data_IF_036463016342
#
_entry.id   IF_036463016342
#
_cell.length_a   1.000
_cell.length_b   1.000
_cell.length_c   1.000
_cell.angle_alpha   90.00
_cell.angle_beta   90.00
_cell.angle_gamma   90.00
#
_symmetry.space_group_name_H-M   'P 1'
#
loop_
_entity.id
_entity.type
_entity.pdbx_description
1 polymer ?
#
# COMPACT_ATOMS: atom_id res chain seq x y z
N UNK A 1 -0.73 -6.49 25.96
CA UNK A 1 0.06 -6.38 24.62
C UNK A 1 0.38 -4.95 25.62
N UNK A 2 1.97 -4.48 25.70
CA UNK A 2 2.19 -3.44 26.77
C UNK A 2 1.76 -2.30 25.71
N UNK A 3 0.81 -1.48 26.31
CA UNK A 3 0.45 -0.03 25.45
C UNK A 3 1.66 1.05 25.73
N UNK A 4 2.77 0.87 25.42
CA UNK A 4 4.07 1.89 25.31
C UNK A 4 3.47 2.96 25.49
N UNK A 5 3.02 3.41 24.55
CA UNK A 5 2.49 4.66 24.11
C UNK A 5 1.27 5.39 24.12
N UNK A 6 0.38 4.45 25.35
CA UNK A 6 -0.92 5.27 25.48
C UNK A 6 -1.74 5.00 24.40
N UNK A 7 -2.52 5.46 23.93
CA UNK A 7 -3.71 5.37 23.02
C UNK A 7 -3.69 6.11 22.10
N UNK A 8 -3.35 5.63 20.47
CA UNK A 8 -2.90 6.43 19.54
C UNK A 8 -4.06 6.88 18.65
N UNK A 9 -5.15 5.97 18.47
CA UNK A 9 -6.34 6.13 17.92
C UNK A 9 -7.44 6.38 18.83
N UNK A 10 -8.84 7.29 18.14
CA UNK A 10 -10.14 7.16 19.22
C UNK A 10 -10.29 5.76 19.51
N UNK A 11 -10.44 5.12 18.05
CA UNK A 11 -11.16 3.38 18.04
C UNK A 11 -9.99 2.52 18.62
N UNK A 12 -10.52 1.97 19.75
CA UNK A 12 -9.55 0.60 20.35
C UNK A 12 -9.38 -0.17 19.72
N UNK A 13 -10.25 -0.42 18.54
CA UNK A 13 -9.91 -1.66 17.47
C UNK A 13 -8.72 -0.92 17.11
N UNK A 14 -8.19 -0.11 16.02
CA UNK A 14 -7.62 0.92 15.25
C UNK A 14 -6.05 0.71 16.29
N UNK A 15 -6.41 1.26 17.57
CA UNK A 15 -5.22 1.03 18.01
C UNK A 15 -4.45 -0.30 18.50
N UNK A 16 -5.31 -0.71 18.88
CA UNK A 16 -4.74 -2.20 19.07
C UNK A 16 -4.08 -3.27 16.97
N UNK A 17 -4.73 -2.55 16.21
CA UNK A 17 -4.16 -3.04 15.10
C UNK A 17 -2.58 -2.07 14.52
N UNK A 18 -2.74 -0.71 15.44
CA UNK A 18 -1.27 0.00 15.52
C UNK A 18 -0.08 -1.08 16.08
N UNK A 19 -0.27 -1.56 17.00
CA UNK A 19 0.43 -2.02 18.00
C UNK A 19 0.69 -3.43 17.96
N UNK A 20 -0.09 -4.12 16.31
CA UNK A 20 0.57 -5.27 16.39
C UNK A 20 1.22 -5.24 15.50
N UNK A 21 1.18 -3.94 14.96
CA UNK A 21 2.35 -3.54 13.68
C UNK A 21 3.28 -2.81 14.02
N UNK A 22 3.19 -2.69 15.32
CA UNK A 22 4.54 -2.57 15.84
C UNK A 22 5.25 -2.98 16.54
N UNK A 23 5.04 -4.98 16.68
CA UNK A 23 5.50 -6.25 17.17
C UNK A 23 6.43 -6.25 15.74
N UNK A 24 6.36 -5.74 15.13
CA UNK A 24 6.91 -6.20 13.81
C UNK A 24 8.06 -4.89 13.40
N UNK A 25 8.17 -4.11 13.85
CA UNK A 25 9.04 -2.40 13.40
C UNK A 25 9.15 -2.23 15.10
N UNK A 26 10.99 -1.81 14.75
CA UNK A 26 11.89 -0.97 15.24
C UNK A 26 11.49 -0.11 16.00
N UNK A 27 11.73 0.60 17.62
CA UNK A 27 11.53 1.11 18.25
C UNK A 27 11.75 2.79 17.32
N UNK A 28 12.43 2.83 17.02
CA UNK A 28 12.65 4.56 15.42
C UNK A 28 11.73 4.32 15.01
N UNK A 29 11.38 3.28 14.07
CA UNK A 29 9.96 3.42 13.37
C UNK A 29 8.68 3.47 14.51
N UNK A 30 8.59 2.94 14.95
CA UNK A 30 7.66 3.26 15.99
C UNK A 30 6.94 4.63 16.46
N UNK A 31 8.01 5.07 17.05
CA UNK A 31 7.72 6.36 17.26
C UNK A 31 7.92 7.62 15.94
N UNK A 32 7.90 7.57 14.68
CA UNK A 32 7.58 7.92 14.02
C UNK A 32 6.66 7.90 13.42
N UNK A 33 5.73 6.82 13.71
CA UNK A 33 4.26 6.83 13.25
C UNK A 33 3.56 7.48 14.39
N UNK A 34 3.89 7.37 15.97
CA UNK A 34 3.41 7.65 16.85
C UNK A 34 3.13 8.99 16.84
N UNK A 35 4.19 9.78 16.20
CA UNK A 35 4.17 11.17 15.80
C UNK A 35 3.40 11.61 15.04
N UNK A 36 3.53 10.88 13.64
CA UNK A 36 2.73 11.11 12.38
C UNK A 36 1.27 11.08 12.58
N UNK A 37 0.55 10.04 13.86
CA UNK A 37 -0.70 10.32 14.44
C UNK A 37 -1.28 10.96 15.04
N UNK A 38 0.08 11.65 16.17
CA UNK A 38 -0.54 12.67 16.61
C UNK A 38 -0.55 14.29 16.43
N UNK A 39 0.40 14.47 15.16
CA UNK A 39 0.22 15.48 14.63
C UNK A 39 -0.61 16.11 13.05
N UNK A 40 -1.16 14.97 12.86
CA UNK A 40 -2.14 14.91 11.73
C UNK A 40 -3.55 15.75 12.10
N UNK A 41 -4.41 16.38 11.73
CA UNK A 41 -5.37 17.09 11.36
C UNK A 41 -6.46 15.48 11.76
N UNK A 42 -7.49 15.21 12.59
CA UNK A 42 -8.04 14.46 12.95
C UNK A 42 -9.08 13.80 11.85
N UNK A 43 -8.64 13.78 10.80
CA UNK A 43 -9.73 13.43 9.51
C UNK A 43 -9.49 12.03 9.06
N UNK A 44 -10.50 11.52 9.21
CA UNK A 44 -10.70 9.71 8.87
C UNK A 44 -9.72 9.74 7.88
N UNK A 45 -9.68 10.44 6.50
CA UNK A 45 -9.30 9.57 5.43
C UNK A 45 -7.51 9.49 5.83
N UNK A 46 -6.83 10.94 6.33
CA UNK A 46 -5.30 11.20 6.88
C UNK A 46 -5.14 9.68 7.76
N UNK A 47 -5.94 9.41 8.87
CA UNK A 47 -5.34 8.74 9.68
C UNK A 47 -5.42 7.12 8.91
N UNK A 48 -6.14 6.83 8.17
CA UNK A 48 -6.50 5.36 7.52
C UNK A 48 -5.31 5.53 6.74
N UNK A 49 -4.95 6.62 6.22
CA UNK A 49 -4.11 6.32 4.90
C UNK A 49 -1.94 6.23 5.30
N UNK A 50 -2.40 7.05 6.81
CA UNK A 50 -0.97 6.36 7.67
C UNK A 50 -1.28 5.39 8.01
N UNK A 51 -2.37 4.74 8.66
CA UNK A 51 -2.72 3.67 9.07
C UNK A 51 -2.06 2.30 8.16
N UNK A 52 -2.50 2.55 6.87
CA UNK A 52 -2.31 1.67 5.44
C UNK A 52 -0.55 1.83 5.14
N UNK A 53 0.06 2.69 5.58
CA UNK A 53 1.64 3.04 5.18
C UNK A 53 2.20 2.48 6.21
N UNK A 54 1.62 2.01 8.20
CA UNK A 54 2.11 1.24 9.03
C UNK A 54 1.67 0.00 8.90
N UNK A 55 0.92 -0.87 8.19
CA UNK A 55 0.52 -1.87 7.78
C UNK A 55 1.77 -2.60 6.75
N UNK A 56 1.56 -1.66 5.47
CA UNK A 56 2.93 -2.04 4.65
C UNK A 56 4.23 -2.30 5.34
N UNK A 57 4.70 -0.98 6.29
CA UNK A 57 6.20 -1.28 6.61
C UNK A 57 5.97 -2.41 7.60
N UNK A 58 5.09 -2.85 8.13
CA UNK A 58 5.01 -3.78 9.13
C UNK A 58 4.83 -4.98 8.51
N UNK A 59 4.18 -5.46 7.43
CA UNK A 59 4.56 -6.38 6.67
C UNK A 59 5.80 -6.42 5.95
N UNK A 60 6.61 -5.60 5.33
CA UNK A 60 8.05 -5.65 4.70
C UNK A 60 8.68 -6.23 6.10
N UNK A 61 8.38 -5.95 6.82
CA UNK A 61 9.20 -6.12 8.51
C UNK A 61 9.17 -7.66 8.86
N UNK A 62 7.94 -8.22 9.06
CA UNK A 62 7.97 -9.58 9.34
C UNK A 62 8.20 -10.13 8.61
N UNK A 63 8.54 -10.08 7.14
CA UNK A 63 9.03 -10.42 6.09
C UNK A 63 10.62 -10.92 5.84
N UNK A 64 11.01 -10.17 6.87
CA UNK A 64 12.79 -10.07 7.21
C UNK A 64 13.68 -8.88 6.71
N UNK A 65 12.58 -7.67 6.06
CA UNK A 65 13.25 -6.46 5.48
C UNK A 65 13.50 -5.86 6.70
N UNK A 66 14.99 -4.85 6.43
CA UNK A 66 15.41 -4.30 7.23
C UNK A 66 14.64 -2.69 6.31
N UNK A 67 13.86 -2.25 7.32
CA UNK A 67 12.86 -1.08 6.36
C UNK A 67 13.12 0.16 7.37
N UNK A 68 12.54 1.26 6.47
CA UNK A 68 13.31 2.77 7.10
C UNK A 68 11.85 3.48 6.36
N UNK A 69 11.30 4.35 7.35
CA UNK A 69 9.88 5.20 6.64
C UNK A 69 10.86 6.41 5.96
N UNK A 70 10.40 7.09 5.44
CA UNK A 70 10.41 8.39 4.94
C UNK A 70 12.09 8.65 4.77
N UNK A 71 12.66 7.28 4.24
CA UNK A 71 14.26 7.75 4.07
C UNK A 71 14.54 8.64 2.86
N UNK A 72 15.11 9.70 3.27
CA UNK A 72 15.75 10.56 2.39
C UNK A 72 16.90 10.04 1.20
N UNK A 73 16.32 9.89 -0.25
CA UNK A 73 17.37 9.66 -0.95
C UNK A 73 17.59 10.95 -1.76
N UNK A 74 18.20 11.68 -1.93
CA UNK A 74 18.84 13.01 -2.69
C UNK A 74 17.34 13.67 -2.19
N UNK A 75 16.79 14.67 -3.41
CA UNK A 75 15.67 15.48 -3.11
C UNK A 75 14.14 14.48 -2.76
N UNK A 76 14.00 13.17 -2.87
CA UNK A 76 12.94 12.70 -2.88
C UNK A 76 12.53 11.70 -1.19
N UNK A 77 11.86 11.06 -0.94
CA UNK A 77 11.52 10.55 -0.30
C UNK A 77 9.84 9.65 -0.26
N UNK A 78 10.45 8.38 -0.39
CA UNK A 78 9.84 6.99 -0.46
C UNK A 78 9.02 6.96 0.66
N UNK A 79 7.86 6.44 0.58
CA UNK A 79 7.18 5.65 2.02
C UNK A 79 7.98 5.06 2.48
N UNK A 80 8.66 3.95 2.35
CA UNK A 80 9.81 3.26 2.64
C UNK A 80 10.78 2.89 1.61
N UNK A 81 12.18 2.75 2.45
CA UNK A 81 13.42 2.06 1.97
C UNK A 81 13.38 1.16 2.42
N UNK A 82 13.73 -0.28 1.59
CA UNK A 82 14.74 -1.49 2.07
C UNK A 82 15.93 -1.13 1.83
N UNK A 83 16.67 -1.56 3.37
CA UNK A 83 17.93 -1.60 3.48
C UNK A 83 18.56 -2.61 3.76
N UNK A 84 20.40 -2.49 3.32
CA UNK A 84 20.52 -3.70 3.86
C UNK A 84 22.28 -3.55 5.01
N UNK A 85 22.53 -4.50 5.44
CA UNK A 85 23.20 -4.48 6.46
C UNK A 85 23.86 -3.08 7.00
N UNK A 86 24.35 -2.35 5.84
CA UNK A 86 25.08 -1.30 5.77
C UNK A 86 24.34 0.04 5.71
N UNK A 87 22.97 0.17 6.11
CA UNK A 87 22.05 0.83 6.02
C UNK A 87 22.63 1.23 4.50
N UNK A 88 22.63 1.18 3.59
CA UNK A 88 22.32 1.22 2.01
C UNK A 88 21.12 1.50 1.87
N UNK A 89 20.14 1.90 0.90
CA UNK A 89 19.15 1.34 0.29
C UNK A 89 19.17 0.78 -0.96
N UNK A 90 18.26 -0.81 -1.05
CA UNK A 90 18.69 -1.83 -1.35
C UNK A 90 17.48 -1.90 -2.63
N UNK A 91 16.37 -1.30 -2.00
CA UNK A 91 15.18 -1.10 -2.18
C UNK A 91 14.33 0.08 -2.04
N UNK A 92 13.17 0.89 -2.98
CA UNK A 92 12.20 1.65 -2.67
C UNK A 92 10.56 1.04 -3.50
N UNK A 93 9.64 1.03 -1.99
CA UNK A 93 8.32 0.75 -1.83
C UNK A 93 7.61 2.48 -1.97
N UNK A 94 6.86 2.67 -2.69
CA UNK A 94 5.91 4.06 -2.53
C UNK A 94 4.26 3.20 -2.27
N UNK A 95 3.99 3.66 -1.76
CA UNK A 95 2.40 3.77 -1.83
C UNK A 95 1.28 4.27 -2.51
N UNK A 96 0.18 3.98 -2.82
CA UNK A 96 -0.90 4.40 -3.59
C UNK A 96 -2.45 3.90 -2.46
N UNK A 97 -3.19 4.90 -2.32
CA UNK A 97 -4.06 3.98 -1.78
C UNK A 97 -5.29 4.35 -2.94
N UNK A 98 -5.76 3.54 -2.76
CA UNK A 98 -7.07 3.43 -4.44
C UNK A 98 -8.27 3.61 -3.59
N UNK A 99 -9.20 4.48 -3.05
CA UNK A 99 -10.20 4.77 -3.06
C UNK A 99 -11.41 4.94 -4.21
N UNK A 100 -12.89 3.66 -3.92
CA UNK A 100 -13.70 4.40 -4.53
C UNK A 100 -14.30 5.76 -4.76
N UNK A 101 -14.14 6.63 -5.37
CA UNK A 101 -15.80 7.74 -5.86
C UNK A 101 -17.00 7.41 -4.75
N UNK A 102 -17.08 8.58 -4.31
CA UNK A 102 -18.14 8.43 -3.23
C UNK A 102 -19.44 8.09 -3.97
N UNK A 103 -19.79 8.34 -5.04
CA UNK A 103 -21.09 8.01 -5.46
C UNK A 103 -21.26 6.75 -5.66
N UNK A 104 -20.26 6.00 -6.12
CA UNK A 104 -19.82 4.63 -6.10
C UNK A 104 -19.82 3.73 -4.80
N UNK A 105 -19.34 4.36 -3.82
CA UNK A 105 -19.74 4.28 -2.55
C UNK A 105 -20.86 4.41 -1.73
N UNK A 106 -21.52 5.39 -1.91
CA UNK A 106 -22.62 5.59 -1.51
C UNK A 106 -23.80 4.59 -2.53
N UNK A 107 -23.87 4.62 -3.08
CA UNK A 107 -24.48 2.81 -4.32
C UNK A 107 -24.24 1.88 -3.04
N UNK A 108 -23.22 1.73 -3.46
CA UNK A 108 -22.60 -0.06 -2.84
C UNK A 108 -23.25 0.41 -1.19
N UNK A 109 -23.02 1.05 -0.41
CA UNK A 109 -23.42 0.82 0.98
C UNK A 109 -25.08 1.01 0.82
N UNK A 110 -25.54 1.84 0.12
CA UNK A 110 -27.31 1.99 0.07
C UNK A 110 -27.59 0.39 -0.53
N UNK A 111 -27.16 -0.49 -1.19
CA UNK A 111 -27.58 -1.66 -1.35
C UNK A 111 -27.24 -2.55 -0.77
N UNK A 112 -26.17 -2.72 0.15
CA UNK A 112 -26.29 -3.22 1.92
C UNK A 112 -27.00 -3.08 3.08
N UNK A 113 -27.29 -2.08 2.66
CA UNK A 113 -28.59 -1.26 3.67
C UNK A 113 -29.78 -1.77 2.88
N UNK A 114 -29.81 -2.55 2.17
CA UNK A 114 -31.43 -3.12 1.94
C UNK A 114 -31.07 -4.50 1.95
N UNK A 115 -29.81 -4.82 2.63
CA UNK A 115 -29.75 -6.55 2.61
C UNK A 115 -29.44 -7.65 1.40
N UNK A 116 -29.40 -6.63 0.28
CA UNK A 116 -28.63 -7.06 -0.71
C UNK A 116 -27.21 -7.05 -0.38
N UNK A 117 -26.71 -8.83 -0.96
CA UNK A 117 -25.14 -8.81 -1.57
C UNK A 117 -25.03 -7.57 -2.05
N UNK A 118 -23.70 -7.35 -1.64
CA UNK A 118 -22.98 -6.18 -2.64
C UNK A 118 -22.62 -6.91 -4.02
N UNK A 119 -22.84 -7.19 -4.90
CA UNK A 119 -22.79 -6.99 -6.03
C UNK A 119 -21.97 -6.22 -6.66
N UNK A 120 -20.80 -7.02 -6.31
CA UNK A 120 -19.16 -5.28 -7.00
C UNK A 120 -19.54 -5.03 -7.69
N UNK A 121 -19.57 -3.37 -7.89
CA UNK A 121 -19.80 -2.58 -8.95
C UNK A 121 -18.72 -2.50 -9.81
N UNK A 122 -18.68 -3.08 -10.89
CA UNK A 122 -17.89 -3.22 -11.95
C UNK A 122 -17.79 -1.81 -12.73
N UNK A 123 -16.66 -1.15 -12.34
CA UNK A 123 -16.81 0.30 -13.06
C UNK A 123 -16.22 -0.40 -14.48
N UNK A 124 -17.36 0.49 -15.79
CA UNK A 124 -17.51 0.44 -17.09
C UNK A 124 -16.06 0.38 -17.52
N UNK A 125 -15.73 -0.23 -17.91
CA UNK A 125 -13.80 -0.36 -18.67
C UNK A 125 -14.04 0.88 -19.46
N UNK A 126 -14.87 1.19 -20.20
CA UNK A 126 -14.96 2.19 -21.16
C UNK A 126 -15.16 3.90 -20.68
N UNK A 127 -15.33 3.70 -18.96
CA UNK A 127 -15.26 4.71 -18.11
C UNK A 127 -14.11 5.34 -17.75
N UNK A 128 -13.07 6.21 -18.55
CA UNK A 128 -11.84 6.74 -18.07
C UNK A 128 -11.94 7.64 -16.80
N UNK A 129 -13.09 8.36 -16.48
CA UNK A 129 -13.36 8.62 -15.04
C UNK A 129 -13.46 7.87 -14.01
N UNK A 130 -13.79 6.07 -14.31
CA UNK A 130 -14.09 5.57 -12.96
C UNK A 130 -12.91 4.28 -12.68
N UNK A 131 -12.01 4.49 -13.04
CA UNK A 131 -10.81 3.57 -12.75
C UNK A 131 -9.46 4.31 -12.93
N UNK A 132 -9.07 5.13 -11.86
CA UNK A 132 -8.28 6.01 -11.80
C UNK A 132 -7.36 5.10 -11.43
N UNK A 133 -7.26 3.74 -11.01
CA UNK A 133 -6.20 2.55 -10.32
C UNK A 133 -4.58 2.65 -11.05
N UNK A 134 -4.94 2.64 -12.90
CA UNK A 134 -3.65 2.81 -13.63
C UNK A 134 -3.36 4.14 -14.02
N UNK A 135 -3.62 5.00 -13.96
CA UNK A 135 -3.20 6.41 -13.30
C UNK A 135 -2.31 6.76 -12.57
N UNK A 136 -2.83 6.17 -10.97
CA UNK A 136 -2.07 6.81 -9.73
C UNK A 136 -0.92 5.37 -9.84
N UNK A 137 -1.11 4.43 -10.21
CA UNK A 137 0.23 3.55 -10.72
C UNK A 137 1.29 3.84 -11.60
N UNK A 138 0.97 4.66 -12.59
CA UNK A 138 1.49 5.06 -13.19
C UNK A 138 2.17 6.73 -13.00
N UNK A 139 1.48 7.85 -12.36
CA UNK A 139 1.77 8.40 -11.53
C UNK A 139 3.21 8.40 -10.80
N UNK A 140 2.96 7.35 -9.81
CA UNK A 140 4.06 7.08 -8.72
C UNK A 140 4.89 6.36 -9.76
N UNK A 141 4.86 5.20 -10.72
CA UNK A 141 6.31 5.13 -11.63
C UNK A 141 7.20 5.93 -12.17
N UNK A 142 6.32 6.82 -12.46
CA UNK A 142 7.27 8.09 -13.34
C UNK A 142 7.67 8.96 -11.88
N UNK A 143 7.23 8.84 -10.97
CA UNK A 143 8.00 10.41 -9.49
C UNK A 143 9.36 9.35 -10.08
N UNK A 144 9.69 8.52 -9.82
CA UNK A 144 10.67 7.91 -9.00
C UNK A 144 11.53 7.12 -9.96
N UNK A 145 11.34 7.11 -11.21
CA UNK A 145 12.20 6.65 -12.29
C UNK A 145 13.23 6.77 -12.63
N UNK A 146 14.15 7.91 -12.67
CA UNK A 146 15.12 8.42 -12.48
C UNK A 146 16.40 8.56 -11.08
N UNK A 147 15.42 8.48 -10.22
CA UNK A 147 16.04 8.27 -9.24
C UNK A 147 16.58 6.88 -9.17
N UNK A 148 15.22 5.82 -9.61
CA UNK A 148 16.01 4.16 -9.39
C UNK A 148 16.61 3.81 -10.37
N UNK A 149 16.95 4.81 -11.78
CA UNK A 149 17.70 4.66 -12.36
C UNK A 149 19.18 4.96 -12.07
N UNK A 150 19.32 6.09 -11.25
CA UNK A 150 20.44 6.75 -11.25
C UNK A 150 21.13 5.83 -9.68
N UNK A 151 20.15 5.49 -9.03
CA UNK A 151 20.68 4.71 -7.50
C UNK A 151 21.46 3.34 -7.97
N UNK A 152 20.24 2.65 -8.70
CA UNK A 152 20.36 1.44 -9.62
C UNK A 152 19.03 0.51 -8.54
N UNK A 153 18.44 0.73 -8.22
CA UNK A 153 18.02 0.01 -7.34
C UNK A 153 16.17 -0.67 -7.88
N UNK A 154 16.07 -1.58 -7.26
CA UNK A 154 14.18 -2.18 -7.22
C UNK A 154 13.39 -1.03 -6.66
N UNK A 155 12.32 -1.13 -7.60
CA UNK A 155 11.31 0.12 -7.35
C UNK A 155 9.78 -0.59 -7.57
N UNK A 156 8.86 -0.60 -6.22
CA UNK A 156 7.88 -1.46 -6.38
C UNK A 156 6.61 -0.61 -5.90
N UNK A 157 5.90 -0.63 -6.21
CA UNK A 157 4.95 0.58 -6.07
C UNK A 157 3.64 -0.73 -5.27
N UNK A 158 3.28 -0.04 -3.94
CA UNK A 158 1.91 -1.06 -3.27
C UNK A 158 0.81 0.05 -2.89
N UNK A 159 0.13 -0.47 -3.48
CA UNK A 159 -1.47 -0.48 -3.82
C UNK A 159 -2.46 -1.15 -2.76
N UNK A 160 -2.69 0.17 -1.85
CA UNK A 160 -4.06 -0.17 -1.10
C UNK A 160 -5.46 -0.13 -1.40
N UNK A 161 -6.34 -1.29 -1.77
CA UNK A 161 -7.40 -1.11 -2.34
C UNK A 161 -8.56 -1.63 -1.28
N UNK A 162 -9.56 -0.28 -0.79
CA UNK A 162 -10.32 -0.44 0.35
C UNK A 162 -11.43 -1.58 -0.12
N UNK A 163 -11.63 -2.52 0.81
CA UNK A 163 -12.46 -3.51 0.72
C UNK A 163 -14.16 -3.60 0.13
N UNK A 164 -14.38 -2.02 -0.42
CA UNK A 164 -15.60 -1.38 -0.84
C UNK A 164 -15.28 -1.68 -2.53
N UNK A 165 -14.20 -1.35 -2.31
CA UNK A 165 -13.55 -1.55 -4.12
C UNK A 165 -13.76 -2.73 -4.67
N UNK A 166 -14.24 -3.18 -5.99
CA UNK A 166 -15.08 -4.56 -6.47
C UNK A 166 -13.21 -4.99 -7.29
N UNK A 167 -12.54 -4.04 -7.44
CA UNK A 167 -11.08 -4.25 -8.06
C UNK A 167 -10.12 -5.59 -6.87
N UNK A 168 -10.37 -6.74 -7.93
CA UNK A 168 -9.86 -7.48 -7.52
C UNK A 168 -8.16 -7.67 -7.82
N UNK A 169 -7.41 -8.43 -7.10
CA UNK A 169 -6.13 -8.48 -7.81
C UNK A 169 -6.20 -8.82 -9.59
N UNK A 170 -6.90 -9.61 -9.89
CA UNK A 170 -7.20 -10.19 -11.42
C UNK A 170 -7.23 -8.47 -12.28
N UNK A 171 -7.97 -7.55 -11.75
CA UNK A 171 -8.10 -5.91 -12.13
C UNK A 171 -6.71 -5.48 -12.17
N UNK A 172 -6.13 -5.63 -11.27
CA UNK A 172 -4.73 -4.85 -10.78
C UNK A 172 -3.77 -5.73 -11.81
N UNK A 173 -3.94 -7.11 -12.16
CA UNK A 173 -2.84 -7.65 -13.45
C UNK A 173 -3.31 -7.26 -14.45
N UNK A 174 -4.65 -6.83 -14.98
CA UNK A 174 -5.22 -6.85 -15.88
C UNK A 174 -4.72 -5.32 -16.50
N UNK A 175 -4.43 -4.07 -15.47
CA UNK A 175 -4.23 -2.94 -15.78
C UNK A 175 -2.71 -3.12 -16.00
N UNK A 176 -1.56 -3.94 -15.35
CA UNK A 176 -0.17 -3.97 -15.51
C UNK A 176 0.24 -4.41 -16.70
N UNK A 177 -0.69 -5.74 -16.98
CA UNK A 177 -0.05 -6.67 -17.89
C UNK A 177 -1.29 -6.31 -19.45
N UNK A 178 -2.21 -6.16 -19.60
CA UNK A 178 -3.16 -6.19 -21.12
C UNK A 178 -3.37 -4.61 -21.02
N UNK A 179 -3.58 -4.69 -22.62
CA UNK A 179 -4.32 -3.31 -22.93
C UNK A 179 -2.97 -2.58 -24.50
N UNK A 180 -3.11 -2.33 -25.02
CA UNK A 180 -2.53 -1.16 -25.74
C UNK A 180 -0.85 -0.55 -25.68
N UNK A 181 -1.14 -0.61 -23.84
CA UNK A 181 -0.27 0.16 -23.46
C UNK A 181 0.00 -0.36 -21.78
N UNK A 182 0.05 -1.87 -21.63
CA UNK A 182 0.50 -2.43 -20.44
C UNK A 182 1.93 -1.02 -19.58
N UNK A 183 1.39 -1.02 -18.54
CA UNK A 183 2.20 0.21 -17.47
C UNK A 183 3.55 -1.01 -17.52
N UNK A 184 3.62 -2.67 -16.88
CA UNK A 184 4.72 -3.19 -17.33
C UNK A 184 5.53 -3.20 -18.06
N UNK A 185 5.31 -2.92 -19.17
CA UNK A 185 5.94 -2.67 -20.79
C UNK A 185 6.74 -1.61 -20.44
N UNK A 186 5.70 -0.46 -20.07
CA UNK A 186 6.07 1.38 -20.50
C UNK A 186 6.88 1.68 -19.29
N UNK A 187 7.08 0.93 -18.09
CA UNK A 187 7.88 1.29 -16.58
C UNK A 187 8.22 -0.09 -16.08
N UNK A 188 9.45 -0.28 -17.19
CA UNK A 188 10.43 -1.17 -16.69
C UNK A 188 11.26 -1.05 -15.53
N UNK A 189 11.65 0.09 -15.00
CA UNK A 189 12.26 0.46 -14.50
C UNK A 189 11.38 -0.19 -12.39
N UNK A 190 9.97 0.16 -13.31
CA UNK A 190 8.97 -1.05 -11.77
C UNK A 190 9.50 -2.26 -11.80
N UNK A 191 9.74 -3.22 -10.48
CA UNK A 191 9.92 -4.40 -10.36
C UNK A 191 8.86 -5.20 -10.41
N UNK A 192 7.74 -4.39 -9.91
CA UNK A 192 6.62 -5.08 -9.76
C UNK A 192 5.12 -3.90 -9.02
N UNK A 193 3.98 -5.05 -8.65
CA UNK A 193 3.07 -4.43 -8.15
C UNK A 193 3.13 -5.10 -6.53
N UNK A 194 3.10 -4.41 -5.50
CA UNK A 194 2.75 -4.93 -4.01
C UNK A 194 0.77 -4.96 -3.72
N UNK A 195 -0.22 -4.98 -4.62
CA UNK A 195 -1.25 -5.23 -4.22
C UNK A 195 -1.48 -5.48 -2.76
N UNK A 196 -2.92 -4.72 -2.06
CA UNK A 196 -2.88 -5.43 -0.82
C UNK A 196 -4.52 -4.77 -0.15
N UNK A 197 -5.34 -5.47 0.47
CA UNK A 197 -6.50 -5.52 0.90
C UNK A 197 -7.21 -5.48 2.22
N UNK A 198 -7.61 -5.01 2.72
CA UNK A 198 -8.57 -5.52 4.25
C UNK A 198 -9.38 -6.91 3.65
N UNK A 199 -9.04 -8.23 4.42
CA UNK A 199 -9.88 -9.30 4.18
C UNK A 199 -11.19 -9.18 5.64
N UNK A 200 -11.15 -10.56 6.05
CA UNK A 200 -11.96 -10.47 7.39
C UNK A 200 -11.57 -10.35 8.51
N UNK A 201 -11.98 -9.32 9.41
CA UNK A 201 -11.99 -9.30 11.07
C UNK A 201 -10.63 -8.52 11.06
N UNK A 202 -9.90 -7.69 10.15
CA UNK A 202 -8.90 -6.74 10.41
C UNK A 202 -7.42 -7.44 9.63
N UNK A 203 -7.49 -8.54 9.30
CA UNK A 203 -6.44 -9.30 8.50
C UNK A 203 -6.20 -8.17 6.78
N UNK A 204 -5.14 -8.41 6.81
CA UNK A 204 -4.52 -7.97 5.49
C UNK A 204 -3.84 -9.24 4.40
N UNK A 205 -4.33 -9.42 3.21
CA UNK A 205 -4.34 -9.65 2.33
C UNK A 205 -3.03 -9.47 1.28
N UNK A 206 -1.80 -9.41 1.07
CA UNK A 206 -0.82 -9.17 -0.06
C UNK A 206 -0.14 -9.83 -1.15
N UNK A 207 -0.39 -9.37 -2.23
CA UNK A 207 -0.01 -10.42 -3.38
C UNK A 207 1.04 -9.22 -4.67
N UNK A 208 1.99 -9.78 -4.57
CA UNK A 208 3.18 -8.99 -5.20
C UNK A 208 2.59 -9.75 -6.92
N UNK A 209 2.34 -8.83 -7.99
CA UNK A 209 2.23 -9.50 -8.72
C UNK A 209 4.06 -8.41 -9.69
N UNK A 210 4.81 -9.56 -10.05
CA UNK A 210 5.79 -9.05 -10.46
C UNK A 210 6.03 -8.25 -11.87
N UNK A 211 6.86 -7.61 -12.41
CA UNK A 211 6.68 -6.90 -13.84
C UNK A 211 7.72 -7.96 -15.02
N UNK A 212 7.12 -8.79 -15.29
CA UNK A 212 8.13 -9.33 -16.63
C UNK A 212 9.60 -8.83 -17.30
N UNK A 213 9.06 -7.34 -17.59
CA UNK A 213 10.10 -6.29 -18.21
C UNK A 213 11.08 -5.80 -16.88
N UNK A 214 11.18 -5.95 -15.94
CA UNK A 214 11.63 -5.17 -15.14
C UNK A 214 13.07 -5.79 -15.39
N UNK A 215 13.71 -4.19 -15.11
CA UNK A 215 15.34 -4.10 -15.18
C UNK A 215 15.93 -4.21 -13.95
N UNK A 216 15.25 -4.35 -12.85
CA UNK A 216 15.53 -5.17 -11.49
C UNK A 216 14.61 -5.11 -10.59
N UNK A 217 14.60 -6.48 -9.94
CA UNK A 217 13.98 -7.66 -9.98
C UNK A 217 13.93 -7.70 -7.96
N UNK A 218 12.84 -7.41 -7.51
CA UNK A 218 13.23 -7.62 -5.89
C UNK A 218 11.95 -8.85 -5.32
N UNK A 219 12.17 -10.02 -5.01
CA UNK A 219 11.30 -10.88 -4.38
C UNK A 219 10.35 -10.62 -3.43
N UNK A 220 9.15 -10.25 -3.23
CA UNK A 220 8.37 -9.62 -1.65
C UNK A 220 6.95 -10.99 -1.75
N UNK A 221 7.71 -11.41 -0.64
CA UNK A 221 6.74 -12.87 -0.65
C UNK A 221 4.99 -12.19 -0.32
N UNK A 222 3.91 -12.79 -1.57
CA UNK A 222 2.72 -12.81 -1.28
C UNK A 222 2.19 -13.41 0.45
N UNK A 223 1.11 -13.24 1.10
CA UNK A 223 0.79 -13.59 2.25
C UNK A 223 -0.28 -12.87 2.80
N UNK A 224 -0.13 -12.86 4.78
CA UNK A 224 -1.15 -12.39 5.14
C UNK A 224 -0.17 -11.48 6.44
N UNK A 225 -0.85 -10.50 6.42
CA UNK A 225 -0.46 -9.78 7.68
C UNK A 225 -1.97 -9.96 8.77
N UNK A 226 -1.79 -10.91 9.51
CA UNK A 226 -2.79 -11.02 10.76
C UNK A 226 -2.54 -10.32 12.38
N UNK A 227 -3.41 -10.03 13.34
CA UNK A 227 -3.71 -10.12 14.18
C UNK A 227 -2.87 -10.91 14.72
N UNK A 228 -2.18 -10.51 15.71
CA UNK A 228 -1.84 -11.55 16.73
C UNK A 228 -2.59 -11.72 17.89
N UNK A 229 -3.54 -12.69 17.97
CA UNK A 229 -4.69 -13.16 18.77
C UNK A 229 -3.75 -13.37 20.19
#
# INVERSE_FOLDING_TARGET
MDMKYGLIAESLRINEAIYDCFSFLNEKEQKKFVKKFKEQPHSEIQIMHTFHELLLGAYLSKNGFVVDNDHKIGNKTPDWSILDSSYDVVAIVEMVNHHIDNKTNDYILAQLKAGKKALGYFPNGNDPDHNHLYSHIQDKACKYKDLVAKINVPYVVAVFIDFIAVIDVQETKDCLMNGDEPLFKLYPDLSGVLHFEETNRGSYCFSFIENPYALRTIDIPSGYLKKNS
#
